data_IF_417899290641
#
_entry.id   IF_417899290641
#
_cell.length_a   1.000
_cell.length_b   1.000
_cell.length_c   1.000
_cell.angle_alpha   90.00
_cell.angle_beta   90.00
_cell.angle_gamma   90.00
#
_symmetry.space_group_name_H-M   'P 1'
#
loop_
_entity.id
_entity.type
_entity.pdbx_description
1 polymer ?
#
# COMPACT_ATOMS: atom_id res chain seq x y z
N UNK A 1 -5.08 -32.93 -31.82
CA UNK A 1 -6.31 -32.87 -32.10
C UNK A 1 -6.34 -31.03 -31.86
N UNK A 2 -7.23 -30.45 -32.54
CA UNK A 2 -7.24 -29.12 -32.99
C UNK A 2 -8.21 -28.59 -32.04
N UNK A 3 -7.96 -28.08 -30.41
CA UNK A 3 -8.42 -27.71 -29.56
C UNK A 3 -9.90 -26.39 -30.24
N UNK A 4 -11.13 -26.48 -30.19
CA UNK A 4 -11.69 -25.57 -30.65
C UNK A 4 -11.21 -24.13 -29.93
N UNK A 5 -11.75 -22.97 -30.60
CA UNK A 5 -11.16 -21.23 -30.28
C UNK A 5 -12.16 -21.33 -28.87
N UNK A 6 -13.44 -21.89 -28.88
CA UNK A 6 -14.03 -21.19 -27.19
C UNK A 6 -13.37 -22.24 -26.14
N UNK A 7 -12.98 -23.41 -26.22
CA UNK A 7 -12.36 -24.43 -25.54
C UNK A 7 -10.80 -23.78 -25.11
N UNK A 8 -9.93 -23.29 -25.91
CA UNK A 8 -8.80 -22.52 -25.92
C UNK A 8 -8.53 -21.71 -24.74
N UNK A 9 -9.59 -20.54 -25.24
CA UNK A 9 -10.61 -19.17 -24.34
C UNK A 9 -10.69 -19.73 -23.64
N UNK A 10 -11.40 -20.62 -23.04
CA UNK A 10 -11.94 -21.00 -21.44
C UNK A 10 -9.99 -21.30 -20.86
N UNK A 11 -9.60 -21.91 -21.34
CA UNK A 11 -8.23 -22.65 -20.65
C UNK A 11 -7.29 -21.93 -20.88
N UNK A 12 -7.00 -20.88 -21.59
CA UNK A 12 -6.19 -19.85 -21.41
C UNK A 12 -6.61 -18.97 -19.92
N UNK A 13 -7.78 -18.63 -19.82
CA UNK A 13 -8.05 -18.38 -18.90
C UNK A 13 -7.68 -18.83 -17.30
N UNK A 14 -8.58 -19.94 -17.28
CA UNK A 14 -7.93 -21.29 -16.18
C UNK A 14 -6.12 -21.05 -16.51
N UNK A 15 -5.69 -21.05 -17.21
CA UNK A 15 -4.09 -21.38 -17.27
C UNK A 15 -3.46 -19.99 -16.62
N UNK A 16 -3.92 -18.71 -16.93
CA UNK A 16 -3.47 -17.51 -16.73
C UNK A 16 -4.09 -16.90 -15.07
N UNK A 17 -5.12 -17.62 -14.63
CA UNK A 17 -5.49 -17.34 -13.40
C UNK A 17 -4.61 -18.32 -12.26
N UNK A 18 -4.09 -19.56 -12.49
CA UNK A 18 -2.76 -20.01 -11.85
C UNK A 18 -1.88 -19.41 -12.19
N UNK A 19 -1.54 -19.36 -13.13
CA UNK A 19 0.31 -18.86 -13.84
C UNK A 19 -0.10 -17.62 -14.54
N UNK A 20 -0.02 -16.22 -13.90
CA UNK A 20 -0.42 -15.24 -14.31
C UNK A 20 0.63 -14.44 -14.79
N UNK A 21 2.14 -14.99 -14.76
CA UNK A 21 3.28 -14.78 -15.52
C UNK A 21 3.66 -14.68 -16.68
N UNK A 22 2.91 -16.02 -17.17
CA UNK A 22 3.46 -16.46 -18.61
C UNK A 22 2.96 -15.72 -19.49
N UNK A 23 4.08 -15.30 -20.71
CA UNK A 23 4.27 -14.89 -21.87
C UNK A 23 3.53 -15.13 -23.17
N UNK A 24 3.03 -14.38 -23.87
CA UNK A 24 2.56 -15.32 -24.91
C UNK A 24 3.80 -16.20 -25.93
N UNK A 25 4.49 -15.67 -25.96
CA UNK A 25 5.74 -16.86 -26.59
C UNK A 25 4.96 -18.24 -25.74
N UNK A 26 5.38 -18.19 -24.39
CA UNK A 26 5.04 -19.59 -23.58
C UNK A 26 3.51 -19.88 -23.78
N UNK A 27 2.59 -19.30 -23.80
CA UNK A 27 1.22 -19.50 -23.76
C UNK A 27 1.06 -20.43 -25.45
N UNK A 28 1.70 -19.50 -26.55
CA UNK A 28 1.42 -20.18 -27.84
C UNK A 28 2.29 -21.17 -28.08
N UNK A 29 3.15 -21.63 -27.51
CA UNK A 29 4.02 -22.92 -27.07
C UNK A 29 3.16 -24.12 -26.53
N UNK A 30 2.49 -23.36 -25.30
CA UNK A 30 1.68 -24.34 -24.79
C UNK A 30 0.38 -25.19 -25.28
N UNK A 31 -0.53 -24.09 -26.50
CA UNK A 31 -1.78 -24.45 -26.90
C UNK A 31 -1.07 -24.59 -28.25
N UNK A 32 -0.33 -24.80 -28.56
CA UNK A 32 0.67 -25.54 -30.47
C UNK A 32 -0.29 -24.07 -31.53
N UNK A 33 -0.63 -22.95 -30.96
CA UNK A 33 -0.76 -21.90 -31.78
C UNK A 33 0.17 -20.64 -31.96
N UNK A 34 -0.58 -19.77 -33.21
CA UNK A 34 0.44 -18.88 -33.61
C UNK A 34 0.36 -17.34 -32.25
N UNK A 35 1.65 -17.16 -31.83
CA UNK A 35 1.72 -15.60 -30.75
C UNK A 35 0.50 -14.79 -30.84
N UNK A 36 0.28 -14.62 -32.75
CA UNK A 36 -0.91 -13.84 -32.93
C UNK A 36 -2.32 -14.37 -32.66
N UNK A 37 -2.31 -15.68 -32.12
CA UNK A 37 -3.88 -16.00 -32.08
C UNK A 37 -3.85 -16.18 -30.45
N UNK A 38 -2.91 -15.80 -29.65
CA UNK A 38 -2.89 -15.74 -28.31
C UNK A 38 -3.39 -14.73 -28.14
N UNK A 39 -2.83 -13.52 -28.72
CA UNK A 39 -3.33 -12.04 -28.61
C UNK A 39 -4.58 -11.83 -28.82
N UNK A 40 -5.35 -12.25 -29.82
CA UNK A 40 -6.88 -12.27 -30.40
C UNK A 40 -7.76 -13.14 -29.15
N UNK A 41 -7.13 -13.94 -28.93
CA UNK A 41 -7.89 -14.69 -27.84
C UNK A 41 -8.05 -14.24 -26.25
N UNK A 42 -7.12 -13.45 -26.15
CA UNK A 42 -6.91 -12.58 -24.79
C UNK A 42 -7.59 -11.70 -25.05
N UNK A 43 -7.72 -10.64 -26.39
CA UNK A 43 -8.59 -9.38 -26.53
C UNK A 43 -9.82 -9.81 -26.80
N UNK A 44 -10.55 -11.08 -27.51
CA UNK A 44 -11.76 -11.73 -27.45
C UNK A 44 -12.35 -11.73 -25.51
N UNK A 45 -11.14 -12.07 -24.73
CA UNK A 45 -11.59 -12.56 -23.33
C UNK A 45 -11.11 -11.63 -22.26
N UNK A 46 -11.16 -10.00 -22.93
CA UNK A 46 -10.51 -9.41 -21.90
C UNK A 46 -9.09 -9.67 -20.84
N UNK A 47 -8.24 -10.79 -21.46
CA UNK A 47 -7.12 -10.84 -20.36
C UNK A 47 -6.33 -9.58 -20.39
N UNK A 48 -5.66 -9.07 -19.52
CA UNK A 48 -4.61 -7.86 -19.50
C UNK A 48 -3.46 -8.04 -20.10
N UNK A 49 -2.66 -7.49 -20.20
CA UNK A 49 -1.22 -7.22 -20.93
C UNK A 49 -0.19 -8.40 -19.78
N UNK A 50 0.88 -8.80 -20.05
CA UNK A 50 1.74 -9.35 -19.07
C UNK A 50 2.41 -8.44 -17.97
N UNK A 51 2.41 -7.28 -18.65
CA UNK A 51 2.57 -5.88 -17.69
C UNK A 51 1.68 -5.95 -16.75
N UNK A 52 0.01 -5.72 -17.24
CA UNK A 52 -0.27 -5.62 -15.87
C UNK A 52 -0.88 -6.61 -15.55
N UNK A 53 -0.98 -7.83 -15.41
CA UNK A 53 -0.80 -9.02 -14.78
C UNK A 53 -0.04 -9.03 -13.79
N UNK A 54 1.02 -8.62 -13.92
CA UNK A 54 2.58 -8.82 -13.04
C UNK A 54 2.04 -7.17 -12.18
N UNK A 55 1.41 -5.93 -12.61
CA UNK A 55 1.04 -5.23 -11.35
C UNK A 55 -0.05 -6.10 -10.19
N UNK A 56 -0.98 -6.66 -11.31
CA UNK A 56 -2.39 -7.38 -10.62
C UNK A 56 -1.76 -8.31 -8.77
N UNK A 57 -0.71 -8.86 -9.61
CA UNK A 57 0.03 -9.71 -8.96
C UNK A 57 0.32 -9.16 -7.34
N UNK A 58 1.27 -7.98 -8.20
CA UNK A 58 2.15 -7.44 -6.93
C UNK A 58 1.07 -6.49 -6.32
N UNK A 59 -0.12 -6.00 -6.93
CA UNK A 59 -1.28 -5.19 -5.73
C UNK A 59 -1.64 -6.69 -5.18
N UNK A 60 -2.56 -7.81 -5.50
CA UNK A 60 -2.57 -8.86 -4.56
C UNK A 60 -1.69 -9.56 -3.81
N UNK A 61 -0.49 -8.70 -3.39
CA UNK A 61 0.73 -9.51 -3.04
C UNK A 61 0.78 -8.27 -1.40
N UNK A 62 -0.30 -7.76 -1.83
CA UNK A 62 0.28 -6.36 -0.55
C UNK A 62 -0.53 -6.58 1.11
N UNK A 63 0.42 -6.39 2.09
CA UNK A 63 0.39 -7.10 2.93
C UNK A 63 -1.18 -6.31 3.18
N UNK A 64 -1.82 -7.05 4.60
CA UNK A 64 -3.02 -6.20 4.98
C UNK A 64 -2.61 -5.77 6.24
N UNK A 65 -3.18 -4.98 6.92
CA UNK A 65 -2.66 -3.68 7.93
C UNK A 65 -2.69 -4.89 9.63
N UNK A 66 -1.55 -5.34 10.19
CA UNK A 66 -1.78 -6.18 11.34
C UNK A 66 -2.49 -5.45 12.57
N UNK A 67 -1.43 -4.44 12.26
CA UNK A 67 -1.39 -3.65 14.08
C UNK A 67 -2.51 -2.83 14.06
N UNK A 68 -3.50 -2.22 13.18
CA UNK A 68 -4.60 -1.24 13.11
C UNK A 68 -5.49 -1.78 12.32
N UNK A 69 -7.12 -1.99 12.41
CA UNK A 69 -8.63 -2.16 12.22
C UNK A 69 -8.21 -1.36 10.62
N UNK A 70 -8.49 -1.11 9.75
CA UNK A 70 -8.95 -0.43 7.95
C UNK A 70 -9.36 1.01 8.78
N UNK A 71 -10.16 1.05 9.73
CA UNK A 71 -11.37 2.03 10.00
C UNK A 71 -10.32 3.06 11.21
N UNK A 72 -9.16 2.59 12.20
CA UNK A 72 -8.31 3.77 12.61
C UNK A 72 -7.04 3.94 12.03
N UNK A 73 -6.95 3.23 10.75
CA UNK A 73 -6.12 4.18 9.87
C UNK A 73 -6.36 5.77 9.84
N UNK A 74 -5.42 6.81 9.99
CA UNK A 74 -5.90 8.05 9.23
C UNK A 74 -5.45 8.25 8.00
N UNK A 75 -6.68 8.49 6.94
CA UNK A 75 -6.22 8.15 5.76
C UNK A 75 -6.78 6.84 4.88
N UNK A 76 -6.49 6.59 3.84
CA UNK A 76 -6.41 5.51 3.07
C UNK A 76 -4.87 4.81 2.62
N UNK A 77 -4.39 4.09 3.25
CA UNK A 77 -3.00 3.30 2.69
C UNK A 77 -3.70 2.60 1.36
N UNK A 78 -2.57 3.13 0.70
CA UNK A 78 -2.46 2.88 -0.88
C UNK A 78 -1.47 2.11 -1.65
N UNK A 79 -0.24 1.48 -0.15
CA UNK A 79 0.45 0.62 -1.05
C UNK A 79 0.70 0.58 0.70
N UNK A 80 1.43 -0.74 1.02
CA UNK A 80 2.18 -1.52 1.95
C UNK A 80 2.80 -2.41 2.18
N UNK A 81 4.07 -2.68 2.21
CA UNK A 81 4.87 -3.88 2.89
C UNK A 81 5.38 -3.98 3.96
N UNK A 82 4.91 -4.85 5.01
CA UNK A 82 5.19 -4.81 5.90
C UNK A 82 6.66 -5.23 6.69
N UNK A 83 6.98 -4.03 7.22
CA UNK A 83 8.12 -4.19 7.66
C UNK A 83 9.38 -3.34 6.64
N UNK A 84 9.16 -2.68 5.89
CA UNK A 84 9.78 -2.50 4.90
C UNK A 84 9.35 -0.61 4.08
N UNK A 85 7.92 -0.72 4.02
CA UNK A 85 7.13 0.44 3.38
C UNK A 85 6.04 0.94 3.50
N UNK A 86 5.32 1.79 3.14
CA UNK A 86 4.16 2.07 3.18
C UNK A 86 4.14 3.65 2.73
N UNK A 87 2.57 3.12 2.00
CA UNK A 87 1.73 4.65 1.28
C UNK A 87 0.86 5.02 1.95
N UNK A 88 0.71 6.26 2.41
CA UNK A 88 -1.32 6.38 2.78
C UNK A 88 -1.44 8.58 1.83
N UNK A 89 -2.52 7.92 1.65
CA UNK A 89 -3.15 9.17 1.09
C UNK A 89 -4.50 10.18 2.19
N UNK A 90 -4.11 11.19 1.94
CA UNK A 90 -5.24 11.99 2.66
C UNK A 90 -5.39 13.31 2.18
N UNK A 91 -6.92 13.24 2.27
CA UNK A 91 -7.57 14.69 1.20
C UNK A 91 -8.13 15.71 2.62
N UNK A 92 -7.59 16.91 2.48
CA UNK A 92 -7.46 17.55 3.44
C UNK A 92 -9.23 18.57 3.32
N UNK A 93 -9.71 17.88 3.73
CA UNK A 93 -11.28 18.63 3.80
C UNK A 93 -11.40 19.77 4.79
N UNK A 94 -12.79 20.37 5.00
CA UNK A 94 -12.67 21.49 5.92
C UNK A 94 -12.61 21.28 7.51
N UNK A 95 -13.59 20.10 7.67
CA UNK A 95 -13.05 19.73 8.83
C UNK A 95 -11.75 19.67 9.06
N UNK A 96 -10.51 19.43 8.54
CA UNK A 96 -9.19 19.38 9.06
C UNK A 96 -8.76 20.68 9.13
N UNK A 97 -8.91 21.48 8.80
CA UNK A 97 -8.43 23.22 8.54
C UNK A 97 -9.18 23.90 9.76
N UNK A 98 -7.80 25.11 9.84
CA UNK A 98 -8.51 25.57 10.76
C UNK A 98 -9.39 26.74 10.04
N UNK A 99 -10.67 27.23 10.33
CA UNK A 99 -11.96 28.04 9.45
C UNK A 99 -11.59 28.76 8.98
N UNK A 100 -10.46 30.05 9.92
CA UNK A 100 -10.14 31.49 9.31
C UNK A 100 -8.96 31.30 8.65
N UNK A 101 -8.18 30.27 8.13
CA UNK A 101 -6.99 30.14 7.38
C UNK A 101 -6.97 29.10 6.61
N UNK A 102 -7.82 28.40 6.57
CA UNK A 102 -7.92 26.98 5.56
C UNK A 102 -7.00 26.06 5.25
N UNK A 103 -6.29 25.99 6.98
CA UNK A 103 -4.51 25.63 7.04
C UNK A 103 -5.14 24.67 7.79
N UNK A 104 -4.74 23.22 7.42
CA UNK A 104 -4.96 21.80 7.99
C UNK A 104 -3.92 21.96 9.52
N UNK A 105 -5.26 21.04 10.50
CA UNK A 105 -4.50 21.54 11.61
C UNK A 105 -3.44 20.34 12.19
N UNK A 106 -2.25 20.77 12.50
CA UNK A 106 -1.08 19.85 12.48
C UNK A 106 -1.44 18.42 13.57
N UNK A 107 -2.47 18.25 13.82
CA UNK A 107 -2.53 16.47 14.47
C UNK A 107 -3.09 15.91 13.39
N UNK A 108 -3.74 16.40 12.38
CA UNK A 108 -4.37 15.48 10.99
C UNK A 108 -2.98 14.76 10.59
N UNK A 109 -2.20 15.79 10.27
CA UNK A 109 -1.36 15.14 9.41
C UNK A 109 0.02 14.30 10.24
N UNK A 110 0.08 14.95 11.51
CA UNK A 110 0.50 13.36 12.83
C UNK A 110 -0.17 12.26 12.35
N UNK A 111 -1.54 12.75 12.75
CA UNK A 111 -2.33 11.08 12.77
C UNK A 111 -1.88 9.83 11.21
N UNK A 112 -2.30 11.00 10.30
CA UNK A 112 -1.89 10.26 9.20
C UNK A 112 -0.10 9.89 9.26
N UNK A 113 0.88 10.30 9.49
CA UNK A 113 2.11 9.49 9.78
C UNK A 113 2.31 8.64 10.87
N UNK A 114 1.18 8.61 11.92
CA UNK A 114 1.77 7.88 12.85
C UNK A 114 0.73 6.45 12.64
N UNK A 115 -0.60 7.13 12.35
CA UNK A 115 -0.91 5.43 11.90
C UNK A 115 -0.39 4.77 10.86
N UNK A 116 -0.12 4.99 9.76
CA UNK A 116 1.18 4.62 8.74
C UNK A 116 2.14 3.78 9.71
N UNK A 117 2.97 4.66 10.42
CA UNK A 117 4.21 4.20 11.01
C UNK A 117 3.51 3.03 11.45
N UNK A 118 2.83 2.87 12.41
CA UNK A 118 1.87 1.87 12.98
C UNK A 118 1.50 0.62 12.21
N UNK A 119 0.84 0.88 11.17
CA UNK A 119 0.49 -0.11 9.55
C UNK A 119 1.62 -0.72 9.29
N UNK A 120 2.87 0.04 9.67
CA UNK A 120 3.99 -0.60 8.43
C UNK A 120 5.09 -1.77 9.89
N UNK A 121 4.31 -1.77 11.14
CA UNK A 121 5.12 -2.89 12.05
C UNK A 121 4.21 -4.54 11.86
N UNK A 122 4.72 -5.23 11.60
CA UNK A 122 4.68 -6.32 11.72
C UNK A 122 4.00 -7.09 13.14
N UNK A 123 3.27 -6.43 14.02
CA UNK A 123 2.87 -7.18 15.03
C UNK A 123 1.67 -6.41 15.75
N UNK A 124 0.83 -7.27 16.11
CA UNK A 124 -0.69 -6.88 16.93
C UNK A 124 -0.52 -5.46 17.86
N UNK A 125 0.72 -5.64 18.41
CA UNK A 125 0.74 -4.62 20.16
C UNK A 125 2.43 -4.03 19.62
N UNK A 126 1.41 -2.51 19.10
CA UNK A 126 2.58 -1.67 18.57
C UNK A 126 1.92 -0.33 18.91
N UNK A 127 3.10 0.13 19.60
CA UNK A 127 2.48 1.85 20.52
C UNK A 127 4.23 2.65 20.21
N UNK A 128 3.45 3.79 19.70
CA UNK A 128 4.61 4.96 19.46
C UNK A 128 5.20 5.31 20.86
N UNK A 129 6.58 4.82 20.81
CA UNK A 129 7.38 5.31 22.53
C UNK A 129 7.86 6.96 22.24
N UNK A 130 7.92 7.27 20.88
CA UNK A 130 8.58 8.63 20.31
C UNK A 130 8.33 9.26 19.25
N UNK A 131 7.75 10.46 19.29
CA UNK A 131 8.00 11.27 17.63
C UNK A 131 8.77 12.16 17.58
N UNK A 132 9.68 12.56 16.59
CA UNK A 132 10.04 13.93 16.38
C UNK A 132 9.67 14.16 14.96
N UNK A 133 8.61 14.97 14.99
CA UNK A 133 8.03 15.72 13.55
C UNK A 133 8.49 17.06 12.92
N UNK A 134 8.37 17.53 12.07
CA UNK A 134 8.41 18.95 11.74
C UNK A 134 7.68 18.90 10.37
N UNK A 135 6.78 20.68 10.52
CA UNK A 135 6.08 21.39 9.80
C UNK A 135 6.48 21.65 8.52
N UNK A 136 6.98 21.17 7.61
CA UNK A 136 7.85 22.11 6.61
C UNK A 136 7.48 23.10 6.15
N UNK A 137 5.99 23.01 5.69
CA UNK A 137 4.85 23.92 5.18
C UNK A 137 3.64 23.84 5.89
N UNK A 138 3.04 25.03 5.87
CA UNK A 138 0.90 24.63 5.96
C UNK A 138 0.89 24.00 4.80
N UNK A 139 -0.20 22.65 5.08
CA UNK A 139 -1.18 22.06 4.26
C UNK A 139 -2.65 23.19 4.53
N UNK A 140 -2.46 23.10 3.24
CA UNK A 140 -4.37 23.95 3.16
C UNK A 140 -5.63 22.88 2.79
N UNK A 141 -6.98 23.37 3.19
CA UNK A 141 -8.26 22.75 2.36
C UNK A 141 -8.00 22.32 0.97
N UNK A 142 -8.45 21.12 0.28
CA UNK A 142 -8.41 20.75 -1.05
C UNK A 142 -7.13 20.17 -1.14
N UNK A 143 -5.77 20.22 -0.71
CA UNK A 143 -4.77 19.25 -0.35
C UNK A 143 -4.78 18.12 -0.61
N UNK A 144 -4.28 17.48 -0.77
CA UNK A 144 -4.36 16.23 -0.96
C UNK A 144 -2.52 15.75 -0.43
N UNK A 145 -2.52 15.06 0.51
CA UNK A 145 -1.19 14.94 1.43
C UNK A 145 -0.79 13.13 0.83
N UNK A 146 0.30 13.04 0.38
CA UNK A 146 0.85 11.64 0.26
C UNK A 146 1.78 11.15 1.21
N UNK A 147 1.39 10.77 2.30
CA UNK A 147 2.81 10.56 2.92
C UNK A 147 3.25 8.63 3.10
N UNK A 148 4.56 9.08 2.94
CA UNK A 148 5.31 7.90 3.18
C UNK A 148 6.15 7.33 4.31
N UNK A 149 6.03 5.74 4.35
CA UNK A 149 7.10 5.29 5.54
C UNK A 149 7.87 4.49 5.03
N UNK A 150 9.01 4.55 5.98
CA UNK A 150 10.02 3.69 5.39
C UNK A 150 10.73 2.90 7.16
N UNK A 151 11.07 1.76 6.52
CA UNK A 151 11.54 1.19 7.31
C UNK A 151 13.39 1.37 8.30
N UNK A 152 13.81 2.41 8.92
CA UNK A 152 14.85 2.80 8.79
C UNK A 152 15.89 2.07 9.82
N UNK A 153 15.26 1.35 10.80
CA UNK A 153 15.79 0.39 11.56
C UNK A 153 15.42 -0.50 12.62
N UNK A 154 15.91 -1.76 12.79
CA UNK A 154 15.02 -2.24 14.18
C UNK A 154 15.81 -2.99 14.47
N UNK A 155 15.37 -2.82 16.02
CA UNK A 155 16.42 -3.06 17.45
C UNK A 155 15.78 -4.13 17.74
N UNK A 156 16.09 -4.21 19.35
CA UNK A 156 15.22 -5.41 20.53
C UNK A 156 14.23 -4.36 21.33
N UNK A 157 12.89 -5.07 20.42
CA UNK A 157 11.90 -3.89 20.95
C UNK A 157 11.34 -2.85 20.62
N UNK A 158 12.07 -2.38 19.72
CA UNK A 158 12.11 -0.91 19.26
C UNK A 158 12.48 -0.55 17.54
N UNK A 159 11.58 0.31 16.83
CA UNK A 159 11.63 -0.35 15.73
C UNK A 159 11.54 1.73 15.20
N UNK A 160 12.29 1.56 14.34
CA UNK A 160 12.66 3.56 13.79
C UNK A 160 12.20 3.58 12.53
N UNK A 161 10.98 4.54 12.57
CA UNK A 161 10.50 4.66 11.17
C UNK A 161 10.46 6.29 10.98
N UNK A 162 10.97 6.14 9.47
CA UNK A 162 10.77 7.50 8.89
C UNK A 162 9.38 7.51 7.87
N UNK A 163 8.99 9.00 8.34
CA UNK A 163 7.87 9.25 7.60
C UNK A 163 8.45 10.41 6.67
N UNK A 164 7.66 11.01 5.31
CA UNK A 164 7.70 12.00 5.00
C UNK A 164 6.22 12.44 4.17
N UNK A 165 5.84 13.63 3.95
CA UNK A 165 4.72 13.87 3.10
C UNK A 165 4.65 14.75 2.66
N UNK A 166 4.44 14.74 1.34
CA UNK A 166 4.24 15.40 0.29
C UNK A 166 2.54 16.24 -0.25
N UNK A 167 2.78 17.74 -0.69
CA UNK A 167 1.58 18.10 -1.53
C UNK A 167 2.38 17.99 -2.61
N UNK A 168 1.50 17.09 -3.62
CA UNK A 168 2.21 17.50 -5.17
C UNK A 168 3.92 16.62 -5.09
N UNK A 169 4.83 17.81 -5.11
CA UNK A 169 6.15 17.62 -5.45
C UNK A 169 6.73 18.03 -4.07
N UNK A 170 5.92 18.84 -3.20
CA UNK A 170 6.34 19.51 -2.00
C UNK A 170 6.37 18.96 -0.86
N UNK A 171 7.52 19.06 -0.04
CA UNK A 171 7.96 17.84 1.63
C UNK A 171 7.01 18.92 2.02
N UNK A 172 6.13 18.54 2.89
CA UNK A 172 5.25 19.28 3.89
C UNK A 172 5.46 18.96 5.24
N UNK A 173 5.90 17.80 5.67
CA UNK A 173 5.90 17.17 7.09
C UNK A 173 7.14 16.31 6.72
N UNK A 174 7.89 15.88 7.78
CA UNK A 174 8.84 15.03 8.20
C UNK A 174 8.59 14.73 9.38
N UNK A 175 8.57 13.28 9.78
CA UNK A 175 8.44 12.89 11.32
C UNK A 175 10.07 11.34 11.24
N UNK A 176 10.93 10.98 12.17
CA UNK A 176 11.10 9.72 12.94
C UNK A 176 9.96 9.56 14.55
N UNK A 177 9.19 8.79 13.76
CA UNK A 177 8.78 7.51 14.88
C UNK A 177 9.93 6.74 15.60
N UNK A 178 10.05 6.51 16.45
CA UNK A 178 10.03 5.18 17.33
C UNK A 178 9.01 4.52 18.06
N UNK A 179 8.52 3.28 17.46
CA UNK A 179 7.87 2.16 17.98
C UNK A 179 8.40 1.05 19.06
N UNK A 180 7.35 1.16 19.97
CA UNK A 180 7.69 -0.02 20.59
C UNK A 180 6.53 -1.65 20.69
N UNK A 181 7.35 -2.78 20.43
CA UNK A 181 6.58 -4.01 20.18
C UNK A 181 6.37 -4.58 21.37
N UNK A 182 4.81 -4.71 22.05
CA UNK A 182 4.75 -5.74 23.16
C UNK A 182 5.08 -6.97 22.69
N UNK A 183 6.19 -7.82 23.47
CA UNK A 183 6.12 -9.31 23.10
C UNK A 183 4.52 -9.66 24.41
N UNK A 184 3.71 -10.69 23.36
CA UNK A 184 3.03 -10.97 24.29
C UNK A 184 3.12 -11.23 25.87
N UNK A 185 3.97 -11.72 26.45
CA UNK A 185 4.21 -11.77 27.72
C UNK A 185 4.42 -11.00 29.06
N UNK A 186 3.77 -9.37 28.40
CA UNK A 186 3.51 -8.20 28.95
C UNK A 186 2.15 -8.18 29.61
N UNK A 187 1.08 -7.94 30.27
CA UNK A 187 0.18 -8.32 30.82
C UNK A 187 -0.36 -6.81 30.65
N UNK A 188 -1.60 -7.15 29.83
CA UNK A 188 -2.32 -6.08 29.64
C UNK A 188 -2.89 -4.74 30.92
N UNK A 189 -2.35 -3.61 30.93
CA UNK A 189 -3.14 -2.51 32.09
C UNK A 189 -4.44 -3.08 31.99
N UNK A 190 -4.85 -3.90 33.32
CA UNK A 190 -6.34 -3.36 34.02
C UNK A 190 -6.62 -1.80 34.09
N UNK A 191 -7.22 -1.25 32.99
CA UNK A 191 -8.25 0.05 33.62
C UNK A 191 -9.70 -0.44 32.70
#
# INVERSE_FOLDING_TARGET
MKIKKKERQRLLMELLEGNPFMTDEELSAHFGVSIQTIRLDRMEQNIPELRERIKDVAYKQRDSVIALAPEEVFGEIVDLVLEERAISIFDVGPEHVFERSGIARGHHLFAQANSLAVALVNNEFVLTAKASIQFTRPVRVGERVVAKAEMAGKGSGRTRILVTSHVNQEVVFTGEFAMYQQNETEERPQQ
#
